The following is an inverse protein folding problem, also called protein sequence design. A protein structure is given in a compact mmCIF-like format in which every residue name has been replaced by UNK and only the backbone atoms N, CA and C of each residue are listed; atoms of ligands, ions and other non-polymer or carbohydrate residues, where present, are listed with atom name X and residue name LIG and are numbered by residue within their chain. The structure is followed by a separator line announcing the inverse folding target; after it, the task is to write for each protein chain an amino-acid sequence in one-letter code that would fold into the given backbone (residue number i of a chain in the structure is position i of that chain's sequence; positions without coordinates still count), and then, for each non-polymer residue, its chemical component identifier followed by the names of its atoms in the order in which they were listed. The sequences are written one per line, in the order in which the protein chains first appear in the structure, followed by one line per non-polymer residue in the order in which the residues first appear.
data_IF_105490927995
#
_entry.id   IF_105490927995
#
_cell.length_a   1.000
_cell.length_b   1.000
_cell.length_c   1.000
_cell.angle_alpha   90.00
_cell.angle_beta   90.00
_cell.angle_gamma   90.00
#
_symmetry.space_group_name_H-M   'P 1'
#
loop_
_entity.id
_entity.type
_entity.pdbx_description
1 polymer ?
#
# COMPACT_ATOMS: atom_id res chain seq x y z
N UNK A 1 44.86 -6.46 10.52
CA UNK A 1 44.36 -5.93 9.37
C UNK A 1 42.90 -6.72 9.89
N UNK A 2 41.75 -5.80 10.39
CA UNK A 2 40.75 -5.93 11.22
C UNK A 2 39.54 -6.00 10.11
N UNK A 3 38.73 -6.85 9.40
CA UNK A 3 37.83 -7.09 8.02
C UNK A 3 36.65 -6.26 8.99
N UNK A 4 36.19 -5.12 8.91
CA UNK A 4 34.74 -4.40 8.81
C UNK A 4 33.79 -5.60 7.85
N UNK A 5 32.98 -6.20 8.42
CA UNK A 5 32.17 -6.71 8.04
C UNK A 5 30.78 -5.71 8.20
N UNK A 6 30.60 -4.47 6.81
CA UNK A 6 29.45 -3.96 6.79
C UNK A 6 28.36 -4.47 6.98
N UNK A 7 27.52 -4.50 7.87
CA UNK A 7 25.93 -4.80 8.55
C UNK A 7 24.99 -4.12 7.80
N UNK A 8 24.63 -4.21 6.27
CA UNK A 8 23.81 -3.41 4.95
C UNK A 8 22.07 -3.97 5.63
N UNK A 9 22.24 -4.00 6.85
CA UNK A 9 20.71 -3.76 7.29
C UNK A 9 20.41 -3.16 8.12
N UNK A 10 20.50 -1.74 8.59
CA UNK A 10 20.25 -0.69 9.50
C UNK A 10 20.28 0.33 8.40
N UNK A 11 19.48 -0.03 7.17
CA UNK A 11 19.08 1.30 6.86
C UNK A 11 18.14 1.73 7.54
N UNK A 12 17.86 3.30 7.82
CA UNK A 12 16.92 3.69 8.99
C UNK A 12 15.69 3.55 8.32
N UNK A 13 14.79 3.15 8.36
CA UNK A 13 13.71 2.75 7.84
C UNK A 13 13.18 4.42 7.47
N UNK A 14 12.90 4.68 6.16
CA UNK A 14 12.32 6.27 6.59
C UNK A 14 11.74 6.43 7.01
N UNK A 15 10.95 7.45 7.71
CA UNK A 15 10.02 8.05 8.77
C UNK A 15 8.40 8.20 8.02
N UNK A 16 7.99 7.06 8.18
CA UNK A 16 6.23 6.81 7.28
C UNK A 16 5.19 8.41 8.06
N UNK A 17 4.93 9.00 7.09
CA UNK A 17 3.98 10.03 7.06
C UNK A 17 2.97 9.60 6.69
N UNK A 18 1.73 10.50 7.34
CA UNK A 18 0.10 10.28 6.86
C UNK A 18 0.15 10.46 5.55
N UNK A 19 -0.81 9.63 5.02
CA UNK A 19 -1.11 9.19 3.38
C UNK A 19 0.49 8.84 2.86
N UNK A 20 1.37 8.09 3.08
CA UNK A 20 1.74 6.72 2.39
C UNK A 20 1.19 5.91 2.27
N UNK A 21 0.88 5.55 1.81
CA UNK A 21 0.80 3.72 0.78
C UNK A 21 1.95 2.64 1.53
N UNK A 22 1.10 1.73 2.41
CA UNK A 22 2.27 1.05 2.62
C UNK A 22 1.09 -0.33 2.52
N UNK A 23 2.54 -1.54 3.11
CA UNK A 23 1.90 -3.03 2.61
C UNK A 23 2.55 -3.64 3.73
N UNK A 24 1.79 -4.53 4.87
CA UNK A 24 3.05 -5.73 5.83
C UNK A 24 3.83 -6.15 4.94
N UNK A 25 5.03 -6.33 5.12
CA UNK A 25 6.19 -6.97 4.96
C UNK A 25 5.40 -8.79 4.36
N UNK A 26 4.89 -9.21 5.54
CA UNK A 26 4.34 -10.43 5.31
C UNK A 26 3.29 -10.64 3.89
N UNK A 27 3.09 -9.45 3.49
CA UNK A 27 2.03 -9.36 1.87
C UNK A 27 0.48 -8.64 2.64
N UNK A 28 -0.19 -8.78 2.15
CA UNK A 28 -2.14 -8.22 2.20
C UNK A 28 -1.71 -7.28 1.35
N UNK A 29 -3.48 -6.39 2.16
CA UNK A 29 -3.82 -5.16 0.98
C UNK A 29 -3.11 -4.20 1.26
N UNK A 30 -3.22 -3.28 0.10
CA UNK A 30 -2.27 -1.90 0.22
C UNK A 30 -3.36 -1.19 1.05
N UNK A 31 -2.69 -0.31 2.02
CA UNK A 31 -3.00 0.44 3.37
C UNK A 31 -2.42 2.00 3.09
N UNK A 32 -3.46 2.59 3.50
CA UNK A 32 -2.84 4.15 3.77
C UNK A 32 -2.66 4.63 5.11
N UNK A 33 -1.44 5.41 5.59
CA UNK A 33 -0.65 5.62 6.62
C UNK A 33 -2.13 6.91 6.95
N UNK A 34 -2.91 6.75 8.13
CA UNK A 34 -3.36 8.38 8.95
C UNK A 34 -3.28 8.60 9.95
N UNK A 35 -1.99 8.04 10.59
CA UNK A 35 -1.27 8.37 11.68
C UNK A 35 0.05 7.70 11.62
N UNK A 36 1.33 8.47 12.13
CA UNK A 36 2.33 8.03 12.19
C UNK A 36 2.99 8.73 13.25
N UNK A 37 3.87 7.90 14.49
CA UNK A 37 4.13 8.26 15.44
C UNK A 37 4.65 7.73 17.05
N UNK A 38 5.13 7.93 18.04
CA UNK A 38 4.65 7.42 19.27
C UNK A 38 3.55 6.63 19.96
N UNK A 39 3.33 6.03 20.56
CA UNK A 39 1.92 5.75 21.38
C UNK A 39 2.40 5.72 22.90
N UNK A 40 1.52 6.30 23.61
CA UNK A 40 1.59 6.44 25.27
C UNK A 40 2.35 5.36 25.80
N UNK A 41 2.01 4.08 25.72
CA UNK A 41 2.59 2.92 26.34
C UNK A 41 3.44 2.15 25.85
N UNK A 42 3.98 2.08 25.04
CA UNK A 42 4.85 1.62 24.11
C UNK A 42 5.87 1.98 23.55
N UNK A 43 7.05 1.28 23.81
CA UNK A 43 8.29 1.75 22.96
C UNK A 43 8.00 1.92 21.21
N UNK A 44 8.90 2.61 20.66
CA UNK A 44 9.23 2.46 19.14
C UNK A 44 7.83 3.35 18.32
N UNK A 45 8.20 2.95 16.81
CA UNK A 45 7.42 4.17 16.48
C UNK A 45 6.42 3.24 15.66
N UNK A 46 4.80 3.94 15.97
CA UNK A 46 3.72 3.25 15.24
C UNK A 46 3.26 3.96 14.04
N UNK A 47 2.49 3.23 13.69
CA UNK A 47 1.29 3.66 12.53
C UNK A 47 -0.03 3.10 12.45
N UNK A 48 -0.79 3.81 11.98
CA UNK A 48 -2.54 3.47 12.06
C UNK A 48 -2.76 3.51 10.54
N UNK A 49 -3.05 2.40 10.01
CA UNK A 49 -3.51 1.96 8.94
C UNK A 49 -4.55 1.83 8.01
N UNK A 50 -5.89 2.40 7.58
CA UNK A 50 -6.94 2.10 6.58
C UNK A 50 -6.72 1.28 5.18
N UNK A 51 -7.41 0.76 5.12
CA UNK A 51 -7.52 -0.48 4.05
C UNK A 51 -9.04 -0.48 3.32
N UNK A 52 -9.49 -0.80 2.61
CA UNK A 52 -10.91 -1.85 2.21
C UNK A 52 -10.22 -2.71 1.97
N UNK A 53 -10.71 -4.22 2.76
CA UNK A 53 -11.21 -5.03 2.38
C UNK A 53 -11.73 -5.85 0.97
N UNK A 54 -12.28 -7.13 1.02
CA UNK A 54 -12.83 -8.06 0.00
C UNK A 54 -14.04 -7.27 -0.36
N UNK A 55 -14.87 -7.03 0.67
CA UNK A 55 -16.14 -6.47 0.26
C UNK A 55 -16.19 -5.15 0.38
N UNK A 56 -14.97 -4.12 0.52
CA UNK A 56 -14.96 -2.85 0.05
C UNK A 56 -15.46 -1.86 1.52
N UNK A 57 -14.99 -3.04 2.37
CA UNK A 57 -15.31 -2.17 3.85
C UNK A 57 -14.48 -1.68 4.24
N UNK A 58 -14.18 -0.10 5.04
CA UNK A 58 -12.81 0.55 5.54
C UNK A 58 -12.57 -0.57 6.77
N UNK A 59 -11.60 -1.27 6.66
CA UNK A 59 -10.61 -1.19 8.25
C UNK A 59 -9.65 -0.29 8.60
N UNK A 60 -9.70 -0.32 9.84
CA UNK A 60 -8.22 0.00 10.45
C UNK A 60 -7.82 -1.15 11.55
N UNK A 61 -6.28 -0.71 11.34
CA UNK A 61 -5.45 -1.04 12.39
C UNK A 61 -4.04 -0.45 12.53
N UNK A 62 -3.70 -0.96 13.64
CA UNK A 62 -2.49 -0.34 14.29
C UNK A 62 -1.55 -1.34 14.23
N UNK A 63 -0.01 -0.64 13.85
CA UNK A 63 1.37 -1.88 13.83
C UNK A 63 2.29 -1.04 13.54
N UNK A 64 3.41 -1.70 14.16
CA UNK A 64 4.68 -1.10 14.16
C UNK A 64 5.19 -1.03 12.81
N UNK A 65 5.68 0.28 13.25
CA UNK A 65 6.54 0.61 11.91
C UNK A 65 7.40 -0.38 10.85
N UNK A 66 8.06 -1.39 11.94
CA UNK A 66 9.06 -2.27 11.38
C UNK A 66 8.36 -3.45 10.84
N UNK A 67 6.95 -3.29 11.04
CA UNK A 67 6.11 -4.75 10.02
C UNK A 67 5.91 -4.22 9.03
N UNK A 68 5.38 -2.79 8.46
CA UNK A 68 5.02 -2.51 6.82
C UNK A 68 6.77 -1.93 6.00
N UNK A 69 6.09 -1.51 4.99
CA UNK A 69 6.73 -1.46 4.11
C UNK A 69 6.39 0.09 3.38
N UNK A 70 7.16 0.93 2.54
CA UNK A 70 6.50 1.78 2.11
C UNK A 70 6.48 1.04 0.20
N UNK A 71 5.15 1.65 -0.49
CA UNK A 71 4.85 0.90 -1.75
C UNK A 71 4.59 2.28 -2.27
N UNK A 72 5.51 1.83 -4.11
CA UNK A 72 5.38 2.70 -4.80
C UNK A 72 3.88 3.52 -5.36
N UNK A 73 3.82 5.08 -4.78
CA UNK A 73 2.57 5.39 -5.38
C UNK A 73 1.89 5.80 -6.43
N UNK A 74 3.53 5.34 -7.49
CA UNK A 74 3.18 4.89 -8.93
C UNK A 74 2.35 4.33 -9.50
N UNK A 75 1.88 4.23 -10.05
CA UNK A 75 1.15 3.38 -11.59
C UNK A 75 2.33 3.20 -12.25
N UNK A 76 3.09 2.73 -12.84
CA UNK A 76 3.63 2.65 -14.02
C UNK A 76 3.30 2.76 -15.18
N UNK A 77 3.36 3.66 -15.89
CA UNK A 77 2.69 3.93 -17.09
C UNK A 77 2.26 3.05 -17.83
N UNK A 78 2.86 1.64 -17.70
CA UNK A 78 2.97 0.50 -18.97
C UNK A 78 1.76 -0.67 -18.02
N UNK A 79 1.72 -0.24 -16.78
CA UNK A 79 0.36 -0.93 -16.30
C UNK A 79 -0.59 -0.56 -16.35
N UNK A 80 -1.53 0.32 -17.17
CA UNK A 80 -2.82 0.74 -17.74
C UNK A 80 -3.16 0.22 -18.56
N UNK A 81 -3.98 -0.65 -18.73
CA UNK A 81 -4.83 -1.46 -19.59
C UNK A 81 -6.35 -0.48 -20.46
N UNK A 82 -6.08 0.17 -21.06
CA UNK A 82 -6.90 0.73 -21.25
C UNK A 82 -8.25 -0.67 -21.59
N UNK A 83 -9.04 -0.69 -21.06
CA UNK A 83 -10.69 -1.61 -21.07
C UNK A 83 -11.25 -0.71 -22.04
N UNK A 84 -10.90 -0.69 -24.27
CA UNK A 84 -11.25 -0.53 -24.81
C UNK A 84 -13.10 -0.96 -24.86
N UNK A 85 -14.24 0.17 -24.45
CA UNK A 85 -15.57 -0.46 -24.62
C UNK A 85 -16.01 -0.13 -26.23
N UNK A 86 -16.17 -1.85 -26.13
CA UNK A 86 -16.65 -1.95 -27.75
C UNK A 86 -18.26 -1.61 -27.83
N UNK A 87 -18.19 -0.90 -28.43
CA UNK A 87 -19.76 -0.19 -29.12
C UNK A 87 -20.15 -1.94 -30.04
N UNK A 88 -21.20 -2.03 -28.80
CA UNK A 88 -22.19 -3.22 -29.39
C UNK A 88 -23.29 -1.79 -30.22
N UNK A 89 -22.30 -2.47 -31.81
CA UNK A 89 -23.49 -1.90 -32.77
C UNK A 89 -25.21 -2.87 -32.36
N UNK A 90 -26.05 -2.36 -31.67
CA UNK A 90 -27.35 -3.46 -31.90
C UNK A 90 -27.96 -3.03 -33.44
N UNK A 91 -28.02 -3.91 -33.99
CA UNK A 91 -28.85 -4.07 -35.40
C UNK A 91 -30.36 -4.23 -35.25
N UNK A 92 -31.18 -3.48 -35.41
CA UNK A 92 -32.40 -3.92 -35.40
C UNK A 92 -32.86 -4.20 -36.82
N UNK A 93 -33.28 -5.49 -37.02
CA UNK A 93 -33.96 -6.34 -38.08
C UNK A 93 -35.65 -6.04 -37.53
N UNK A 94 -35.96 -5.04 -38.20
CA UNK A 94 -37.59 -4.75 -38.51
C UNK A 94 -38.58 -5.67 -39.37
N UNK A 95 -39.22 -6.80 -39.13
CA UNK A 95 -39.79 -7.51 -39.81
C UNK A 95 -41.26 -6.69 -40.25
N UNK A 96 -41.43 -7.12 -41.10
CA UNK A 96 -42.72 -6.86 -41.72
C UNK A 96 -44.21 -8.04 -41.32
#
# INVERSE_FOLDING_TARGET
MLTATLDAFDTPLAPLSVGDVVTLKTGGPRMTVTYAGPVALTSGDWVICQWFDEHGELRQQMFEQEHVRLEPRSIPAGSVTLRSFGRSAYSSSRSE
#
